data_IF_484496464873
#
_entry.id   IF_484496464873
#
_cell.length_a   1.000
_cell.length_b   1.000
_cell.length_c   1.000
_cell.angle_alpha   90.00
_cell.angle_beta   90.00
_cell.angle_gamma   90.00
#
_symmetry.space_group_name_H-M   'P 1'
#
loop_
_entity.id
_entity.type
_entity.pdbx_description
1 polymer ?
#
# COMPACT_ATOMS: atom_id res chain seq x y z
N UNK A 1 -11.48 17.63 2.70
CA UNK A 1 -13.29 17.51 2.77
C UNK A 1 -13.48 16.60 4.33
N UNK A 2 -14.66 17.02 4.45
CA UNK A 2 -15.43 15.68 5.63
C UNK A 2 -15.65 14.34 5.21
N UNK A 3 -15.85 14.24 4.10
CA UNK A 3 -15.85 13.28 2.68
C UNK A 3 -14.69 12.58 2.98
N UNK A 4 -13.68 12.28 3.52
CA UNK A 4 -11.99 12.10 3.52
C UNK A 4 -11.78 11.17 4.33
N UNK A 5 -12.78 11.22 5.41
CA UNK A 5 -13.28 10.24 6.35
C UNK A 5 -11.56 10.60 7.78
N UNK A 6 -10.83 11.31 7.17
CA UNK A 6 -9.51 11.27 7.72
C UNK A 6 -9.62 11.97 9.21
N UNK A 7 -9.38 11.31 10.71
CA UNK A 7 -9.82 11.17 11.88
C UNK A 7 -9.27 12.39 12.55
N UNK A 8 -7.79 12.41 12.25
CA UNK A 8 -6.87 13.29 12.48
C UNK A 8 -5.73 14.00 12.04
N UNK A 9 -5.15 14.80 12.46
CA UNK A 9 -4.33 15.66 11.29
C UNK A 9 -3.25 15.14 11.86
N UNK A 10 -2.48 13.43 10.94
CA UNK A 10 -1.53 13.01 11.02
C UNK A 10 -0.14 13.33 10.62
N UNK A 11 -0.18 14.47 9.89
CA UNK A 11 0.83 15.20 8.64
C UNK A 11 1.65 15.95 9.96
N UNK A 12 0.96 16.99 10.88
CA UNK A 12 1.37 17.70 12.04
C UNK A 12 2.29 17.20 12.63
N UNK A 13 3.87 17.90 12.71
CA UNK A 13 4.71 17.65 13.98
C UNK A 13 4.94 19.12 14.30
N UNK A 14 5.80 18.35 16.21
CA UNK A 14 5.53 19.02 16.95
C UNK A 14 6.03 20.69 16.95
N UNK A 15 6.94 20.95 15.94
CA UNK A 15 7.26 21.98 15.48
C UNK A 15 6.26 22.98 14.78
N UNK A 16 5.31 22.77 14.03
CA UNK A 16 4.26 23.04 13.64
C UNK A 16 3.01 24.18 14.25
N UNK A 17 3.65 23.90 15.91
CA UNK A 17 2.36 24.17 17.40
C UNK A 17 0.88 23.95 16.64
N UNK A 18 0.49 23.16 15.70
CA UNK A 18 -1.11 22.87 15.42
C UNK A 18 -1.24 22.88 16.81
N UNK A 19 -2.68 23.69 16.91
CA UNK A 19 -3.55 23.27 18.61
C UNK A 19 -4.78 22.33 18.11
N UNK A 20 -5.22 22.77 16.68
CA UNK A 20 -6.27 22.21 16.29
C UNK A 20 -6.13 20.57 14.98
N UNK A 21 -6.39 19.78 15.53
CA UNK A 21 -6.47 17.96 15.03
C UNK A 21 -7.42 17.69 14.62
N UNK A 22 -8.34 18.14 14.78
CA UNK A 22 -10.01 17.17 14.67
C UNK A 22 -10.17 18.00 13.26
N UNK A 23 -10.89 17.40 12.53
CA UNK A 23 -11.29 17.65 11.16
C UNK A 23 -12.11 18.89 11.66
N UNK A 24 -12.71 19.61 10.65
CA UNK A 24 -13.00 20.87 10.23
C UNK A 24 -13.82 20.60 8.45
N UNK A 25 -15.29 21.43 8.40
CA UNK A 25 -15.68 21.57 7.30
C UNK A 25 -14.35 22.01 6.17
N UNK A 26 -13.84 22.04 5.09
CA UNK A 26 -13.08 22.72 4.40
C UNK A 26 -13.52 22.96 3.04
N UNK A 27 -12.53 23.52 2.37
CA UNK A 27 -13.05 24.16 0.81
C UNK A 27 -14.23 23.24 0.02
N UNK A 28 -13.57 22.11 -0.46
CA UNK A 28 -14.35 21.48 -0.94
C UNK A 28 -15.53 20.81 -0.53
N UNK A 29 -15.88 20.81 1.05
CA UNK A 29 -17.26 20.52 1.57
C UNK A 29 -18.30 21.82 1.13
N UNK A 30 -17.31 23.09 1.58
CA UNK A 30 -18.72 24.30 1.27
C UNK A 30 -18.80 24.34 -0.32
N UNK A 31 -17.78 24.25 -0.96
CA UNK A 31 -18.09 23.90 -2.47
C UNK A 31 -19.03 23.56 -2.90
N UNK A 32 -19.38 21.89 -2.13
CA UNK A 32 -19.87 20.96 -2.93
C UNK A 32 -21.34 21.24 -2.20
N UNK A 33 -21.22 21.81 -1.04
CA UNK A 33 -22.71 22.43 -0.25
C UNK A 33 -23.63 23.60 -1.39
N UNK A 34 -22.68 24.82 -1.47
CA UNK A 34 -23.07 25.82 -2.49
C UNK A 34 -23.47 25.44 -3.87
N UNK A 35 -22.58 24.40 -4.49
CA UNK A 35 -23.23 24.11 -6.00
C UNK A 35 -24.31 23.14 -5.86
N UNK A 36 -24.34 22.17 -4.60
CA UNK A 36 -25.65 21.09 -4.48
C UNK A 36 -27.01 22.20 -4.13
N UNK A 37 -26.55 23.34 -3.12
CA UNK A 37 -28.08 23.75 -2.37
C UNK A 37 -28.19 25.33 -2.58
N UNK A 38 -27.31 25.74 -3.52
CA UNK A 38 -27.47 26.91 -3.77
C UNK A 38 -28.82 27.29 -4.67
N UNK A 39 -29.80 28.16 -3.78
CA UNK A 39 -31.17 28.26 -4.48
C UNK A 39 -30.92 29.55 -6.06
N UNK A 40 -30.94 29.03 -6.78
CA UNK A 40 -31.09 30.20 -8.26
C UNK A 40 -32.73 30.24 -8.41
N UNK A 41 -33.04 31.50 -8.67
CA UNK A 41 -34.65 32.01 -8.72
C UNK A 41 -34.91 32.23 -9.95
N UNK A 42 -36.01 31.62 -10.63
CA UNK A 42 -36.68 31.39 -11.43
C UNK A 42 -35.98 30.76 -12.99
N UNK A 43 -35.50 29.98 -12.35
CA UNK A 43 -34.91 28.62 -13.18
C UNK A 43 -35.38 27.22 -13.21
N UNK A 44 -35.51 26.38 -14.10
CA UNK A 44 -35.76 24.89 -14.06
C UNK A 44 -34.87 24.39 -13.73
N UNK A 45 -34.10 23.09 -13.27
CA UNK A 45 -33.10 22.49 -13.05
C UNK A 45 -32.66 22.04 -14.76
N UNK A 46 -32.87 22.69 -15.42
CA UNK A 46 -32.62 22.18 -17.11
C UNK A 46 -31.53 23.92 -17.63
N UNK A 47 -31.88 24.80 -17.06
CA UNK A 47 -31.75 26.24 -17.16
C UNK A 47 -30.41 26.38 -16.19
N UNK A 48 -30.43 25.60 -14.88
CA UNK A 48 -29.54 25.79 -14.10
C UNK A 48 -28.36 25.47 -14.42
N UNK A 49 -28.34 24.43 -14.91
CA UNK A 49 -26.97 23.45 -15.68
C UNK A 49 -25.89 24.60 -16.61
N UNK A 50 -26.48 25.11 -17.79
CA UNK A 50 -24.85 25.99 -17.91
C UNK A 50 -24.09 27.16 -16.65
N UNK A 51 -25.13 27.66 -15.43
CA UNK A 51 -24.62 28.22 -14.73
C UNK A 51 -23.79 27.43 -13.67
N UNK A 52 -24.15 26.25 -12.97
CA UNK A 52 -23.83 25.25 -12.46
C UNK A 52 -22.33 24.43 -13.00
N UNK A 53 -22.64 24.32 -14.56
CA UNK A 53 -21.42 24.32 -15.20
C UNK A 53 -20.25 25.70 -14.98
N UNK A 54 -20.54 26.64 -15.12
CA UNK A 54 -19.82 27.76 -15.09
C UNK A 54 -19.39 27.67 -13.90
N UNK A 55 -20.30 27.64 -12.70
CA UNK A 55 -19.30 27.77 -11.35
C UNK A 55 -17.92 25.95 -11.27
N UNK A 56 -18.67 24.74 -11.68
CA UNK A 56 -17.13 23.85 -11.98
C UNK A 56 -16.05 24.42 -12.47
N UNK A 57 -16.53 25.30 -13.56
CA UNK A 57 -15.14 25.27 -14.67
C UNK A 57 -14.40 26.55 -14.07
N UNK A 58 -14.75 27.48 -13.26
CA UNK A 58 -14.07 28.19 -11.80
C UNK A 58 -12.64 27.54 -11.54
N UNK A 59 -12.97 26.32 -11.11
CA UNK A 59 -12.16 25.52 -10.62
C UNK A 59 -11.63 24.24 -10.88
N UNK A 60 -11.49 24.25 -12.21
CA UNK A 60 -11.41 23.33 -13.19
C UNK A 60 -10.24 22.71 -12.84
N UNK A 61 -9.29 23.43 -12.83
CA UNK A 61 -7.55 23.52 -12.62
C UNK A 61 -7.43 23.50 -11.10
N UNK A 62 -8.32 23.43 -10.16
CA UNK A 62 -7.69 23.76 -8.40
C UNK A 62 -7.84 22.42 -7.95
N UNK A 63 -6.56 21.75 -7.21
CA UNK A 63 -6.04 20.32 -6.98
C UNK A 63 -7.41 20.35 -5.75
N UNK A 64 -7.79 21.96 -5.00
CA UNK A 64 -8.51 22.09 -4.41
C UNK A 64 -9.89 21.65 -4.03
N UNK A 65 -10.23 21.53 -5.28
CA UNK A 65 -12.03 21.37 -5.71
C UNK A 65 -11.83 20.31 -6.78
N UNK A 66 -10.88 18.99 -6.18
CA UNK A 66 -11.06 17.82 -7.32
C UNK A 66 -11.52 17.08 -6.29
N UNK A 67 -12.79 16.43 -7.13
CA UNK A 67 -13.37 14.72 -6.53
C UNK A 67 -12.69 13.75 -6.89
N UNK A 68 -12.52 12.91 -6.28
CA UNK A 68 -12.07 11.75 -6.11
C UNK A 68 -13.31 10.53 -5.62
N UNK A 69 -13.90 9.87 -6.95
CA UNK A 69 -14.74 8.86 -6.24
C UNK A 69 -14.42 7.51 -5.28
N UNK A 70 -14.84 6.93 -4.26
CA UNK A 70 -14.64 6.14 -3.59
C UNK A 70 -14.69 4.85 -4.36
N UNK A 71 -13.16 4.14 -4.00
CA UNK A 71 -12.72 3.00 -4.64
C UNK A 71 -12.82 1.42 -3.87
N UNK A 72 -13.38 0.50 -4.15
CA UNK A 72 -13.26 -0.40 -3.50
C UNK A 72 -12.28 -0.86 -3.84
N UNK A 73 -11.04 -1.01 -5.05
CA UNK A 73 -9.88 -1.19 -4.75
C UNK A 73 -9.10 0.56 -5.43
N UNK A 74 -8.47 0.35 -5.19
CA UNK A 74 -7.15 1.80 -5.12
C UNK A 74 -6.43 1.79 -6.38
N UNK A 75 -7.07 2.48 -7.10
CA UNK A 75 -6.52 2.72 -8.31
C UNK A 75 -6.11 4.54 -8.65
N UNK A 76 -6.67 5.18 -8.15
CA UNK A 76 -6.25 6.61 -8.27
C UNK A 76 -5.42 7.04 -6.86
N UNK A 77 -4.54 7.17 -6.40
CA UNK A 77 -4.08 7.13 -5.07
C UNK A 77 -4.34 8.64 -4.53
N UNK A 78 -5.29 9.86 -5.03
CA UNK A 78 -5.71 10.70 -4.42
C UNK A 78 -6.98 10.52 -4.24
N UNK A 79 -7.74 9.41 -4.73
CA UNK A 79 -9.17 9.14 -4.13
C UNK A 79 -9.50 8.09 -2.85
N UNK A 80 -8.24 8.48 -1.86
CA UNK A 80 -8.16 7.39 -0.60
C UNK A 80 -8.89 8.21 0.40
N UNK A 81 -9.49 7.07 1.21
CA UNK A 81 -10.03 7.84 2.97
C UNK A 81 -9.29 8.08 3.54
N UNK A 82 -8.75 8.80 4.17
CA UNK A 82 -7.98 9.09 5.08
C UNK A 82 -6.80 9.96 4.98
N UNK A 83 -6.44 10.10 3.47
CA UNK A 83 -5.35 10.98 2.90
C UNK A 83 -4.72 12.27 3.10
N UNK A 84 -4.04 12.64 3.64
CA UNK A 84 -3.85 14.01 3.75
C UNK A 84 -2.27 14.39 3.18
N UNK A 85 -2.79 15.29 1.78
CA UNK A 85 -1.51 16.18 1.82
C UNK A 85 -1.43 15.50 -0.19
N UNK A 86 -0.35 16.54 -0.63
CA UNK A 86 -0.67 16.17 -1.84
C UNK A 86 0.79 14.89 -2.55
N UNK A 87 1.15 14.70 -1.16
CA UNK A 87 2.76 13.69 -1.47
C UNK A 87 2.24 12.53 -0.18
N UNK A 88 1.23 11.55 -0.97
CA UNK A 88 1.27 10.19 0.20
C UNK A 88 2.35 9.42 0.98
N UNK A 89 3.76 9.50 0.10
CA UNK A 89 4.94 9.46 0.81
C UNK A 89 5.55 10.22 1.85
N UNK A 90 5.82 11.69 1.31
CA UNK A 90 5.92 12.48 3.15
C UNK A 90 4.71 12.29 3.68
N UNK A 91 3.70 12.84 3.50
CA UNK A 91 2.49 12.70 4.55
C UNK A 91 2.67 11.31 5.54
N UNK A 92 2.54 10.04 4.78
CA UNK A 92 2.98 8.94 5.73
C UNK A 92 4.59 8.81 6.53
N UNK A 93 5.33 9.33 5.94
CA UNK A 93 6.88 9.75 6.69
C UNK A 93 6.57 10.61 7.84
N UNK A 94 6.07 11.36 7.92
CA UNK A 94 5.26 12.64 9.44
C UNK A 94 4.68 11.42 10.09
N UNK A 95 3.63 10.59 9.98
CA UNK A 95 2.52 9.54 10.34
C UNK A 95 3.70 8.99 11.04
N UNK A 96 4.73 8.39 10.31
CA UNK A 96 5.76 7.56 11.04
C UNK A 96 6.41 8.19 12.12
N UNK A 97 6.65 9.23 11.84
CA UNK A 97 7.62 9.88 13.05
C UNK A 97 6.71 9.93 14.43
N UNK A 98 5.59 10.21 14.06
CA UNK A 98 4.05 10.50 14.95
C UNK A 98 4.03 8.93 15.80
N UNK A 99 4.02 7.87 14.70
CA UNK A 99 3.94 6.50 15.71
C UNK A 99 5.34 6.27 16.32
N UNK A 100 6.16 6.83 16.15
CA UNK A 100 7.15 6.14 16.54
C UNK A 100 7.78 7.40 18.03
N UNK A 101 6.92 8.32 18.12
CA UNK A 101 6.63 9.57 19.42
C UNK A 101 5.48 8.78 20.23
N UNK A 102 4.73 7.95 19.49
CA UNK A 102 3.52 7.47 20.66
C UNK A 102 4.11 6.52 21.21
N UNK A 103 4.39 5.55 20.41
CA UNK A 103 4.72 3.68 20.68
C UNK A 103 5.89 3.61 22.40
N UNK A 104 6.49 4.57 22.80
CA UNK A 104 6.69 4.95 24.03
C UNK A 104 6.35 5.23 25.10
N UNK A 105 5.45 5.92 25.27
CA UNK A 105 4.17 6.32 25.70
C UNK A 105 3.24 5.71 26.35
N UNK A 106 2.73 5.01 25.38
CA UNK A 106 2.01 3.97 25.36
C UNK A 106 1.19 3.41 26.76
N UNK A 107 2.41 2.91 27.80
CA UNK A 107 2.22 2.43 28.98
C UNK A 107 1.66 3.42 29.67
N UNK A 108 2.63 4.65 29.98
CA UNK A 108 2.16 5.65 30.94
C UNK A 108 0.84 6.50 30.50
N UNK A 109 0.42 7.00 29.17
CA UNK A 109 -0.93 7.46 28.84
C UNK A 109 -1.79 6.29 29.19
N UNK A 110 -1.84 4.92 29.17
CA UNK A 110 -3.11 4.05 29.63
C UNK A 110 -3.02 3.56 31.05
N UNK A 111 -2.15 4.07 32.25
CA UNK A 111 -2.03 4.01 33.44
C UNK A 111 -2.99 3.82 34.10
N UNK A 112 -3.80 3.51 35.06
CA UNK A 112 -4.38 3.33 36.33
C UNK A 112 -4.34 2.21 37.01
N UNK A 113 -4.36 2.61 37.95
CA UNK A 113 -3.92 1.93 39.49
C UNK A 113 -5.05 0.58 39.41
N UNK A 114 -4.72 -0.30 40.08
CA UNK A 114 -5.59 -1.52 39.87
C UNK A 114 -6.26 -2.07 38.58
N UNK A 115 -5.44 -1.35 37.30
CA UNK A 115 -6.18 -2.09 36.01
C UNK A 115 -4.93 -2.60 35.05
N UNK A 116 -5.32 -3.75 34.78
CA UNK A 116 -4.70 -4.39 33.90
C UNK A 116 -4.02 -3.42 32.21
N UNK A 117 -3.29 -3.79 31.20
CA UNK A 117 -2.76 -3.70 30.46
C UNK A 117 -3.38 -3.81 29.52
N UNK A 118 -5.07 -3.85 29.01
CA UNK A 118 -5.71 -3.84 28.16
C UNK A 118 -6.07 -2.89 26.97
N UNK A 119 -5.88 -1.75 27.89
CA UNK A 119 -5.89 -0.17 27.10
C UNK A 119 -4.72 -0.05 26.31
N UNK A 120 -3.97 -0.59 26.57
CA UNK A 120 -2.21 -0.12 26.54
C UNK A 120 -2.20 -1.08 24.92
N UNK A 121 -2.75 -2.47 25.23
CA UNK A 121 -2.89 -3.38 24.00
C UNK A 121 -3.78 -2.74 22.99
N UNK A 122 -4.47 -2.38 23.42
CA UNK A 122 -5.69 -1.32 22.38
C UNK A 122 -5.18 -0.65 21.91
N UNK A 123 -4.54 0.41 22.42
CA UNK A 123 -3.76 1.33 21.96
C UNK A 123 -2.36 1.37 20.97
N UNK A 124 -1.74 0.01 21.49
CA UNK A 124 -0.35 -0.64 20.59
C UNK A 124 -0.93 -0.86 19.40
N UNK A 125 -2.46 -2.12 19.27
CA UNK A 125 -2.54 -2.10 18.22
C UNK A 125 -3.28 -1.06 17.30
N UNK A 126 -3.92 -0.11 17.32
CA UNK A 126 -4.39 1.04 16.72
C UNK A 126 -3.00 1.92 16.20
N UNK A 127 -1.90 1.65 16.65
CA UNK A 127 -0.24 2.13 16.35
C UNK A 127 -0.01 1.39 15.08
N UNK A 128 -0.28 0.06 14.86
CA UNK A 128 0.03 -1.08 14.29
C UNK A 128 -1.24 -0.90 12.87
N UNK A 129 -2.21 -0.88 13.37
CA UNK A 129 -3.15 -0.21 12.22
C UNK A 129 -3.11 0.81 11.67
N UNK A 130 -2.58 2.24 12.24
CA UNK A 130 -2.42 2.99 11.22
C UNK A 130 -1.34 2.77 10.63
N UNK A 131 -0.37 2.59 11.22
CA UNK A 131 1.13 2.27 10.53
C UNK A 131 0.81 1.22 8.87
N UNK A 132 -0.09 0.11 8.74
CA UNK A 132 -0.75 -0.57 8.10
C UNK A 132 -1.04 0.50 7.06
N UNK A 133 -2.05 1.55 7.49
CA UNK A 133 -3.08 2.24 6.99
C UNK A 133 -2.18 3.13 5.73
N UNK A 134 -1.36 4.21 6.52
CA UNK A 134 0.09 4.81 5.82
C UNK A 134 0.68 4.36 5.11
N UNK A 135 0.90 3.23 5.08
CA UNK A 135 1.77 2.06 4.03
C UNK A 135 0.43 2.05 2.91
N UNK A 136 -0.44 1.86 2.97
CA UNK A 136 -1.53 1.88 1.81
C UNK A 136 -2.09 2.62 1.21
N UNK A 137 -1.75 3.90 1.80
CA UNK A 137 -1.68 5.37 0.89
C UNK A 137 -0.37 5.48 -0.37
N UNK A 138 0.59 5.11 0.58
CA UNK A 138 1.87 4.93 -0.28
C UNK A 138 1.92 3.95 -1.46
N UNK A 139 1.47 2.67 -1.09
CA UNK A 139 1.31 1.04 -2.03
C UNK A 139 -0.04 2.28 -3.46
N UNK A 140 -0.75 2.58 -2.82
CA UNK A 140 -1.37 2.88 -4.47
C UNK A 140 -1.03 3.63 -5.40
N UNK A 141 0.08 4.00 -5.04
CA UNK A 141 1.11 5.14 -5.63
C UNK A 141 2.14 4.15 -6.71
N UNK A 142 2.43 3.11 -6.73
CA UNK A 142 3.03 1.85 -6.99
C UNK A 142 1.82 1.46 -8.02
N UNK A 143 2.33 1.76 -9.73
CA UNK A 143 1.25 1.24 -10.86
C UNK A 143 -0.09 1.90 -10.56
N UNK A 144 0.07 2.94 -10.02
CA UNK A 144 -1.88 3.71 -9.71
C UNK A 144 -1.40 4.59 -11.10
N UNK A 145 -3.04 5.03 -11.39
CA UNK A 145 -3.18 5.75 -12.33
C UNK A 145 -4.27 6.62 -12.16
N UNK A 146 -3.81 8.07 -12.34
CA UNK A 146 -4.71 9.06 -12.13
C UNK A 146 -5.99 9.07 -12.87
N UNK A 147 -7.41 9.24 -12.55
CA UNK A 147 -8.72 8.65 -13.48
C UNK A 147 -8.99 10.62 -12.86
N UNK A 148 -8.61 11.51 -14.29
CA UNK A 148 -8.94 12.91 -14.34
C UNK A 148 -10.69 13.11 -14.64
N UNK A 149 -11.56 13.43 -14.12
CA UNK A 149 -13.31 14.04 -14.72
C UNK A 149 -12.88 15.08 -16.13
N UNK A 150 -12.69 14.13 -16.95
CA UNK A 150 -12.49 14.87 -18.86
C UNK A 150 -14.07 14.85 -18.98
N UNK A 151 -14.12 16.06 -19.96
CA UNK A 151 -15.30 16.39 -20.68
C UNK A 151 -14.45 16.29 -22.41
N UNK A 152 -15.66 16.33 -23.25
CA UNK A 152 -15.10 16.89 -25.10
C UNK A 152 -14.82 17.74 -25.05
N UNK A 153 -13.51 17.78 -25.40
CA UNK A 153 -13.00 19.21 -25.89
C UNK A 153 -11.97 19.94 -24.79
N UNK A 154 -11.84 19.60 -23.75
CA UNK A 154 -10.55 20.10 -22.86
C UNK A 154 -9.10 19.57 -22.76
N UNK A 155 -8.97 18.53 -23.75
CA UNK A 155 -8.03 18.84 -24.20
C UNK A 155 -6.75 17.27 -22.78
N UNK A 156 -7.44 16.90 -22.30
CA UNK A 156 -6.97 16.52 -20.92
C UNK A 156 -7.40 14.95 -20.94
N UNK A 157 -5.71 14.30 -20.81
CA UNK A 157 -6.23 12.68 -20.46
C UNK A 157 -7.10 12.19 -19.02
N UNK A 158 -8.01 10.98 -19.82
CA UNK A 158 -9.04 10.59 -18.63
C UNK A 158 -7.82 9.53 -17.55
N UNK A 159 -6.83 9.12 -18.01
CA UNK A 159 -6.10 8.19 -17.37
C UNK A 159 -4.43 8.53 -17.55
N UNK A 160 -4.13 9.43 -16.54
CA UNK A 160 -2.73 9.40 -16.56
C UNK A 160 -1.51 8.53 -15.54
N UNK A 161 -0.64 7.30 -15.84
CA UNK A 161 0.37 6.71 -15.21
C UNK A 161 0.62 7.82 -13.96
N UNK A 162 0.84 7.29 -12.89
CA UNK A 162 1.52 8.01 -11.70
C UNK A 162 3.02 8.03 -12.25
N UNK A 163 3.82 9.39 -12.22
CA UNK A 163 4.81 9.43 -12.59
C UNK A 163 6.20 8.55 -12.22
N UNK A 164 7.10 7.98 -13.19
CA UNK A 164 8.05 7.01 -12.44
C UNK A 164 8.85 7.18 -11.50
N UNK A 165 9.02 9.03 -10.95
CA UNK A 165 9.59 9.34 -9.95
C UNK A 165 9.06 8.77 -8.86
N UNK A 166 7.60 9.25 -8.72
CA UNK A 166 6.61 9.11 -7.83
C UNK A 166 6.71 7.61 -7.26
N UNK A 167 6.45 6.71 -8.01
CA UNK A 167 6.21 5.26 -8.11
C UNK A 167 7.55 4.56 -7.56
N UNK A 168 8.68 5.53 -8.30
CA UNK A 168 10.37 4.55 -7.43
C UNK A 168 10.35 5.33 -6.22
N UNK A 169 9.91 6.27 -5.83
CA UNK A 169 9.58 6.99 -4.20
C UNK A 169 8.47 6.26 -3.21
N UNK A 170 8.00 5.79 -3.65
CA UNK A 170 6.78 4.91 -2.73
C UNK A 170 7.23 3.64 -2.78
N UNK A 171 7.70 2.93 -3.39
CA UNK A 171 8.40 1.36 -3.47
C UNK A 171 9.19 1.54 -2.57
N UNK A 172 10.61 2.60 -2.58
CA UNK A 172 11.85 2.64 -1.72
C UNK A 172 11.26 2.87 -0.27
N UNK A 173 9.87 3.61 -0.02
CA UNK A 173 9.29 3.78 1.18
C UNK A 173 9.05 2.60 1.34
N UNK A 174 8.36 1.60 0.95
CA UNK A 174 7.48 0.49 0.89
C UNK A 174 8.59 -0.82 1.47
N UNK A 175 9.57 -0.76 0.79
CA UNK A 175 10.13 -1.20 1.18
C UNK A 175 11.06 -1.19 2.37
N UNK A 176 11.78 -0.15 2.78
CA UNK A 176 12.32 0.15 3.62
C UNK A 176 11.66 0.42 5.36
N UNK A 177 9.81 0.41 5.04
CA UNK A 177 8.91 0.72 6.37
C UNK A 177 8.31 -0.08 6.47
N UNK A 178 8.09 -1.08 5.81
CA UNK A 178 6.81 -2.08 5.34
C UNK A 178 7.17 -3.89 4.65
N UNK A 179 8.41 -3.78 3.83
CA UNK A 179 8.86 -5.22 3.25
C UNK A 179 10.34 -5.53 4.40
N UNK A 180 10.84 -4.63 4.89
CA UNK A 180 12.37 -5.07 5.53
C UNK A 180 11.43 -4.71 7.07
N UNK A 181 12.11 -5.90 7.96
CA UNK A 181 11.53 -5.86 9.43
C UNK A 181 11.74 -5.27 10.10
N UNK A 182 10.17 -4.20 11.01
CA UNK A 182 9.69 -3.20 11.53
C UNK A 182 9.95 -3.72 12.79
N UNK A 183 11.00 -3.88 13.27
CA UNK A 183 11.67 -4.26 14.81
C UNK A 183 11.63 -3.03 15.81
N UNK A 184 11.28 -1.58 15.57
CA UNK A 184 10.87 -0.28 15.92
C UNK A 184 9.17 -0.79 16.53
N UNK A 185 8.75 -1.35 15.76
CA UNK A 185 7.32 -1.26 15.90
C UNK A 185 6.65 -3.22 16.31
N UNK A 186 7.01 -4.14 16.00
CA UNK A 186 6.66 -5.21 16.46
C UNK A 186 7.97 -5.98 17.38
N UNK A 187 9.50 -5.46 18.33
CA UNK A 187 9.85 -5.86 18.91
C UNK A 187 10.43 -4.44 19.63
N UNK A 188 9.51 -3.84 20.37
CA UNK A 188 9.46 -2.58 21.22
C UNK A 188 9.68 -3.41 22.41
N UNK A 189 9.90 -2.86 23.60
CA UNK A 189 10.09 -3.01 24.57
C UNK A 189 9.19 -3.53 25.21
N UNK A 190 7.81 -2.66 25.28
CA UNK A 190 6.44 -2.83 25.62
C UNK A 190 6.15 -4.03 25.31
N UNK A 191 6.61 -4.61 24.58
CA UNK A 191 6.11 -6.16 23.83
C UNK A 191 6.27 -7.08 25.26
N UNK A 192 7.05 -7.15 26.33
CA UNK A 192 7.10 -7.88 27.60
C UNK A 192 5.94 -7.92 28.62
N UNK A 193 5.31 -6.49 28.27
CA UNK A 193 3.98 -6.04 29.22
C UNK A 193 2.16 -6.58 28.04
N UNK A 194 3.05 -5.91 26.93
CA UNK A 194 0.95 -6.21 25.82
C UNK A 194 1.49 -6.51 24.73
N UNK A 195 0.16 -7.21 24.64
CA UNK A 195 0.22 -7.68 22.72
C UNK A 195 -0.69 -7.13 22.54
N UNK A 196 -0.67 -7.17 20.81
CA UNK A 196 -1.74 -6.11 20.42
C UNK A 196 -3.18 -7.36 20.07
N UNK A 197 -3.89 -6.35 20.78
CA UNK A 197 -5.58 -7.13 21.31
C UNK A 197 -6.95 -6.44 19.86
N UNK A 198 -7.69 -7.56 19.97
CA UNK A 198 -8.80 -7.42 19.35
C UNK A 198 -9.98 -8.01 19.98
N UNK A 199 -10.73 -7.00 19.90
CA UNK A 199 -12.57 -7.73 21.10
C UNK A 199 -12.70 -8.61 19.32
N UNK A 200 -13.42 -10.11 19.92
CA UNK A 200 -14.68 -10.89 19.60
C UNK A 200 -15.24 -11.46 20.04
N UNK A 201 -16.39 -11.92 19.83
CA UNK A 201 -17.87 -12.28 19.97
C UNK A 201 -17.51 -13.56 21.18
N UNK A 202 -16.60 -14.29 21.14
CA UNK A 202 -15.93 -15.10 22.21
C UNK A 202 -14.40 -14.76 22.76
N UNK A 203 -14.22 -13.41 23.30
CA UNK A 203 -13.29 -13.13 24.22
C UNK A 203 -12.23 -12.54 23.27
N UNK A 204 -11.16 -11.95 24.28
CA UNK A 204 -9.95 -11.01 23.83
C UNK A 204 -9.33 -12.02 22.54
N UNK A 205 -8.50 -11.17 21.74
CA UNK A 205 -7.62 -12.04 20.84
C UNK A 205 -6.54 -11.53 20.91
N UNK A 206 -4.90 -11.76 21.34
CA UNK A 206 -4.31 -11.45 21.31
C UNK A 206 -2.51 -12.05 20.36
N UNK A 207 -2.32 -11.02 19.71
CA UNK A 207 -1.72 -11.31 18.97
C UNK A 207 -0.03 -11.13 19.16
N UNK A 208 0.65 -12.52 18.75
CA UNK A 208 2.07 -12.64 18.71
C UNK A 208 2.95 -11.62 18.25
N UNK A 209 3.61 -10.49 18.09
CA UNK A 209 4.31 -9.62 17.92
C UNK A 209 4.90 -10.17 16.68
N UNK A 210 5.59 -10.97 16.68
CA UNK A 210 6.89 -12.12 15.24
C UNK A 210 5.23 -12.63 14.30
N UNK A 211 4.23 -12.79 15.37
CA UNK A 211 3.42 -13.45 14.07
C UNK A 211 2.78 -12.17 13.07
N UNK A 212 2.58 -11.47 13.98
CA UNK A 212 1.48 -9.94 13.12
C UNK A 212 3.01 -9.42 12.28
N UNK A 213 4.21 -9.25 12.78
CA UNK A 213 5.41 -9.03 11.47
C UNK A 213 4.89 -10.04 10.28
N UNK A 214 5.04 -11.40 11.02
CA UNK A 214 5.38 -12.00 9.46
C UNK A 214 3.97 -11.73 8.48
N UNK A 215 2.79 -11.79 9.22
CA UNK A 215 1.19 -11.42 8.44
C UNK A 215 1.40 -10.43 7.92
N UNK A 216 1.60 -9.15 8.13
CA UNK A 216 1.93 -7.45 7.86
C UNK A 216 3.03 -7.89 6.52
N UNK A 217 4.16 -8.23 6.81
CA UNK A 217 4.91 -8.43 5.70
C UNK A 217 4.43 -9.31 4.79
N UNK A 218 3.93 -10.15 5.28
CA UNK A 218 3.59 -10.86 3.76
C UNK A 218 2.72 -10.45 3.12
N UNK A 219 1.43 -9.45 3.60
CA UNK A 219 0.78 -8.98 2.32
C UNK A 219 0.95 -7.74 2.34
N UNK A 220 1.97 -7.28 2.84
CA UNK A 220 2.44 -5.83 1.98
C UNK A 220 3.30 -6.23 0.46
N UNK A 221 4.35 -7.20 0.69
CA UNK A 221 4.88 -8.16 -0.11
C UNK A 221 3.77 -9.00 -1.32
N UNK A 222 2.92 -9.37 -0.95
CA UNK A 222 1.51 -9.55 -2.08
C UNK A 222 0.96 -8.48 -2.52
N UNK A 223 0.45 -7.72 -1.63
CA UNK A 223 0.23 -6.48 -2.57
C UNK A 223 1.24 -5.52 -3.46
N UNK A 224 2.34 -5.49 -3.62
CA UNK A 224 3.24 -5.24 -4.50
C UNK A 224 3.38 -6.35 -5.53
N UNK A 225 3.51 -7.32 -5.34
CA UNK A 225 3.29 -8.41 -6.78
C UNK A 225 2.48 -9.40 -6.82
N UNK A 226 1.07 -8.29 -6.59
CA UNK A 226 -0.08 -9.32 -6.90
C UNK A 226 -0.09 -8.76 -8.42
N UNK A 227 -0.82 -10.01 -8.76
CA UNK A 227 -0.85 -9.88 -10.85
C UNK A 227 -1.63 -8.74 -10.67
N UNK A 228 -2.39 -8.59 -10.42
CA UNK A 228 -3.51 -7.02 -11.19
C UNK A 228 -2.62 -5.94 -11.12
N UNK A 229 -1.75 -5.74 -10.11
CA UNK A 229 -1.14 -4.60 -9.93
C UNK A 229 0.52 -4.49 -10.99
N UNK A 230 0.97 -5.49 -11.35
CA UNK A 230 1.92 -5.98 -12.06
C UNK A 230 1.38 -5.43 -13.33
N UNK A 231 0.33 -6.09 -13.97
CA UNK A 231 -0.37 -5.68 -14.83
C UNK A 231 -0.42 -4.35 -15.57
N UNK A 232 -1.12 -3.87 -14.45
CA UNK A 232 -1.32 -2.15 -14.32
C UNK A 232 0.31 -1.46 -14.59
N UNK A 233 1.18 -1.89 -13.82
CA UNK A 233 2.62 -1.29 -14.28
C UNK A 233 3.03 -1.64 -15.53
N UNK A 234 2.73 -3.20 -16.01
CA UNK A 234 3.39 -3.33 -17.63
C UNK A 234 2.20 -2.07 -18.44
N UNK A 235 1.05 -2.27 -18.36
CA UNK A 235 -0.22 -1.49 -19.35
C UNK A 235 0.03 -0.34 -19.33
N UNK A 236 0.53 0.31 -18.10
CA UNK A 236 0.69 2.15 -17.95
C UNK A 236 1.90 2.23 -19.11
N UNK A 237 2.89 1.42 -19.57
CA UNK A 237 3.72 1.59 -20.73
C UNK A 237 3.37 2.13 -21.83
N UNK A 238 2.34 1.51 -21.80
CA UNK A 238 1.60 2.00 -23.08
C UNK A 238 1.03 3.52 -23.36
N UNK A 239 0.51 4.06 -21.92
CA UNK A 239 0.00 5.26 -21.38
C UNK A 239 1.20 6.26 -21.79
N UNK A 240 2.26 6.20 -20.93
CA UNK A 240 3.55 6.73 -20.94
C UNK A 240 3.83 7.41 -22.66
N UNK A 241 4.03 8.15 -22.42
CA UNK A 241 4.82 9.48 -23.80
C UNK A 241 6.08 9.09 -23.66
N UNK A 242 6.91 9.14 -22.67
CA UNK A 242 8.30 9.01 -22.93
C UNK A 242 9.12 7.90 -22.71
N UNK A 243 9.26 7.26 -23.75
CA UNK A 243 10.18 5.64 -23.59
C UNK A 243 11.76 5.78 -23.07
N UNK A 244 12.28 6.54 -22.21
CA UNK A 244 13.32 6.78 -22.00
C UNK A 244 13.65 6.42 -20.39
N UNK A 245 12.52 6.65 -19.53
CA UNK A 245 12.31 6.45 -17.66
C UNK A 245 11.16 6.19 -17.73
N UNK A 246 11.16 4.32 -17.99
CA UNK A 246 9.69 4.03 -17.48
C UNK A 246 9.64 3.07 -16.30
N UNK A 247 8.38 3.08 -15.15
CA UNK A 247 8.72 2.07 -14.11
C UNK A 247 8.00 0.86 -14.59
N UNK A 248 8.46 -0.36 -14.34
CA UNK A 248 8.70 -1.50 -14.89
C UNK A 248 8.58 -2.71 -13.19
N UNK A 249 7.79 -3.78 -13.73
CA UNK A 249 8.42 -4.95 -12.86
C UNK A 249 9.63 -5.37 -12.98
N UNK A 250 10.36 -5.78 -13.29
CA UNK A 250 11.48 -5.96 -13.23
C UNK A 250 12.12 -5.18 -12.29
N UNK A 251 12.34 -4.10 -12.47
CA UNK A 251 12.57 -2.97 -11.19
C UNK A 251 12.15 -3.41 -10.13
N UNK A 252 10.58 -3.47 -10.06
CA UNK A 252 10.44 -4.01 -8.98
C UNK A 252 10.71 -5.21 -7.92
N UNK A 253 10.97 -6.06 -8.66
CA UNK A 253 11.37 -7.28 -8.55
C UNK A 253 12.80 -7.25 -8.35
N UNK A 254 13.95 -6.47 -8.85
CA UNK A 254 15.13 -6.33 -8.64
C UNK A 254 15.32 -5.76 -6.84
N UNK A 255 14.68 -4.44 -6.91
CA UNK A 255 14.59 -3.84 -5.78
C UNK A 255 14.67 -4.32 -4.20
N UNK A 256 13.27 -5.45 -4.48
CA UNK A 256 13.17 -6.42 -3.91
C UNK A 256 14.23 -7.43 -3.41
N UNK A 257 14.76 -7.70 -4.18
CA UNK A 257 15.86 -8.77 -4.21
C UNK A 257 17.00 -8.42 -4.03
N UNK A 258 17.15 -6.96 -4.18
CA UNK A 258 17.98 -6.28 -3.65
C UNK A 258 18.29 -6.05 -1.71
N UNK A 259 17.02 -5.86 -1.40
CA UNK A 259 16.69 -5.16 0.16
C UNK A 259 17.08 -6.72 0.49
N UNK A 260 15.67 -7.50 -0.05
CA UNK A 260 15.53 -8.59 1.12
C UNK A 260 16.56 -9.45 1.15
N UNK A 261 17.21 -9.83 0.16
CA UNK A 261 18.88 -10.86 0.13
C UNK A 261 20.20 -10.20 0.07
N UNK A 262 20.23 -8.77 1.27
CA UNK A 262 21.46 -7.92 0.94
C UNK A 262 22.69 -8.55 2.02
N UNK A 263 22.35 -9.64 2.50
CA UNK A 263 22.86 -9.83 3.58
C UNK A 263 23.22 -11.53 2.81
N UNK A 264 22.34 -11.86 2.36
CA UNK A 264 22.69 -13.51 1.67
C UNK A 264 24.01 -13.30 0.48
N UNK A 265 23.71 -11.34 -0.08
CA UNK A 265 24.75 -11.56 -1.57
C UNK A 265 25.80 -11.08 -0.67
N UNK A 266 25.89 -10.10 0.53
CA UNK A 266 27.38 -9.88 1.56
C UNK A 266 28.12 -11.56 1.98
N UNK A 267 26.96 -12.29 1.99
CA UNK A 267 27.72 -14.48 2.10
C UNK A 267 27.21 -13.88 4.32
N UNK A 268 26.89 -12.70 4.75
CA UNK A 268 26.99 -12.87 6.09
C UNK A 268 25.43 -13.98 6.68
N UNK A 269 25.74 -14.17 7.96
CA UNK A 269 24.63 -15.17 8.99
C UNK A 269 23.59 -14.02 8.68
N UNK A 270 22.45 -14.74 8.63
CA UNK A 270 21.15 -14.41 9.11
C UNK A 270 20.75 -14.34 9.96
N UNK A 271 19.89 -13.70 10.57
CA UNK A 271 19.23 -13.87 11.68
C UNK A 271 17.77 -14.28 11.60
N UNK A 272 16.95 -14.38 13.07
CA UNK A 272 15.88 -14.95 12.56
C UNK A 272 14.10 -13.99 11.74
N UNK A 273 15.03 -12.64 11.56
CA UNK A 273 14.14 -11.58 10.89
C UNK A 273 14.43 -11.63 9.43
N UNK A 274 15.80 -11.78 9.07
CA UNK A 274 16.33 -11.62 7.80
C UNK A 274 15.44 -13.34 6.86
N UNK A 275 15.42 -14.29 7.79
CA UNK A 275 14.97 -15.74 7.23
C UNK A 275 13.49 -15.63 7.26
N UNK A 276 12.27 -14.88 8.16
CA UNK A 276 11.37 -14.37 8.26
C UNK A 276 11.15 -13.71 6.48
N UNK A 277 11.66 -12.57 6.38
CA UNK A 277 11.37 -12.06 5.26
C UNK A 277 11.87 -12.59 4.10
N UNK A 278 12.79 -13.33 3.60
CA UNK A 278 13.22 -14.27 3.01
C UNK A 278 12.24 -15.47 2.08
N UNK A 279 11.57 -15.90 3.57
CA UNK A 279 10.68 -17.16 3.37
C UNK A 279 9.28 -16.52 2.99
N UNK A 280 8.97 -15.71 3.62
CA UNK A 280 7.75 -14.76 2.82
C UNK A 280 7.88 -13.84 1.09
N UNK A 281 9.04 -13.50 0.91
CA UNK A 281 8.86 -13.46 -0.49
C UNK A 281 8.96 -14.31 -1.21
N UNK A 282 9.82 -15.82 -0.53
CA UNK A 282 9.59 -17.02 -1.51
C UNK A 282 8.62 -17.14 -1.47
N UNK A 283 7.52 -17.33 -0.60
CA UNK A 283 6.14 -18.08 -0.12
C UNK A 283 4.87 -17.15 -0.98
N UNK A 284 5.31 -15.67 -1.50
CA UNK A 284 4.08 -14.93 -2.01
C UNK A 284 4.31 -15.20 -3.45
N UNK A 285 5.95 -14.96 -3.64
CA UNK A 285 6.23 -15.62 -5.42
C UNK A 285 5.59 -16.62 -5.93
N UNK A 286 5.67 -17.96 -5.07
CA UNK A 286 5.00 -19.35 -5.18
C UNK A 286 3.98 -18.97 -5.37
N UNK A 287 3.13 -18.78 -4.09
CA UNK A 287 1.42 -18.66 -4.07
C UNK A 287 1.14 -18.45 -5.32
N UNK A 288 1.56 -17.01 -5.33
CA UNK A 288 0.74 -16.33 -6.66
C UNK A 288 0.97 -16.38 -8.02
N UNK A 289 2.37 -16.66 -8.12
CA UNK A 289 2.38 -17.83 -9.58
C UNK A 289 2.09 -19.10 -9.96
N UNK A 290 1.31 -19.87 -8.51
CA UNK A 290 0.49 -20.90 -8.98
C UNK A 290 -0.61 -20.63 -9.19
N UNK A 291 -1.43 -19.87 -8.02
CA UNK A 291 -2.61 -19.54 -9.00
C UNK A 291 -2.81 -18.40 -10.27
N UNK A 292 -1.23 -18.00 -10.83
CA UNK A 292 -1.37 -17.80 -12.36
C UNK A 292 -1.38 -19.04 -13.30
N UNK A 293 -1.39 -19.93 -13.09
CA UNK A 293 -0.96 -21.59 -13.52
C UNK A 293 -2.19 -22.08 -13.39
N UNK A 294 -3.13 -21.44 -12.90
CA UNK A 294 -4.28 -22.70 -12.77
C UNK A 294 -4.82 -22.51 -13.89
N UNK A 295 -5.71 -23.69 -14.45
CA UNK A 295 -6.17 -23.79 -15.97
C UNK A 295 -7.14 -22.66 -15.53
N UNK A 296 -7.17 -21.58 -16.81
CA UNK A 296 -8.14 -20.12 -16.73
C UNK A 296 -9.64 -21.23 -17.55
N UNK A 297 -10.68 -21.14 -16.73
CA UNK A 297 -11.48 -21.39 -16.64
C UNK A 297 -13.03 -20.92 -17.40
N UNK A 298 -12.44 -19.37 -17.26
CA UNK A 298 -13.17 -18.63 -17.76
C UNK A 298 -13.11 -18.31 -19.77
N UNK A 299 -13.95 -18.14 -20.13
CA UNK A 299 -14.12 -17.95 -22.20
C UNK A 299 -14.28 -16.82 -22.26
N UNK A 300 -14.37 -15.88 -20.88
CA UNK A 300 -15.07 -13.88 -20.72
C UNK A 300 -14.14 -13.62 -20.28
N UNK A 301 -14.39 -11.88 -20.46
CA UNK A 301 -13.37 -11.26 -19.37
C UNK A 301 -14.98 -11.33 -18.28
N UNK A 302 -14.34 -11.10 -16.92
CA UNK A 302 -14.80 -10.77 -15.65
C UNK A 302 -16.86 -9.82 -16.03
N UNK A 303 -17.40 -10.41 -16.00
CA UNK A 303 -18.91 -9.46 -15.89
C UNK A 303 -18.57 -8.72 -14.01
N UNK A 304 -17.66 -8.68 -13.51
CA UNK A 304 -17.78 -8.07 -12.10
C UNK A 304 -18.47 -6.44 -12.21
N UNK A 305 -19.66 -6.81 -12.67
CA UNK A 305 -20.32 -5.15 -12.65
C UNK A 305 -21.12 -4.45 -11.90
N UNK A 306 -20.58 -4.93 -10.61
CA UNK A 306 -21.31 -3.94 -9.78
C UNK A 306 -20.50 -2.87 -8.48
N UNK A 307 -19.23 -2.63 -9.35
CA UNK A 307 -18.85 -1.60 -8.39
C UNK A 307 -18.70 -0.09 -9.69
N UNK A 308 -19.04 1.02 -8.23
CA UNK A 308 -18.89 2.40 -9.12
C UNK A 308 -17.32 2.59 -9.26
N UNK A 309 -17.53 2.85 -10.88
CA UNK A 309 -16.21 3.46 -11.88
C UNK A 309 -14.71 2.88 -11.13
N UNK A 310 -14.85 1.81 -11.11
CA UNK A 310 -13.32 0.69 -11.32
C UNK A 310 -12.88 0.62 -12.56
N UNK A 311 -11.47 0.95 -12.68
CA UNK A 311 -10.73 0.83 -13.69
C UNK A 311 -11.02 -0.85 -13.77
N UNK A 312 -11.38 -1.73 -14.48
CA UNK A 312 -11.14 -3.00 -14.43
C UNK A 312 -9.94 -3.47 -15.58
N UNK A 313 -8.87 -3.92 -14.99
CA UNK A 313 -7.56 -4.72 -15.62
C UNK A 313 -8.23 -6.12 -15.39
N UNK A 314 -8.78 -6.82 -17.32
CA UNK A 314 -9.42 -8.23 -17.04
C UNK A 314 -7.89 -8.76 -17.99
N UNK A 315 -7.52 -9.84 -17.63
CA UNK A 315 -6.25 -10.14 -18.32
C UNK A 315 -6.66 -11.65 -18.46
N UNK A 316 -6.61 -12.72 -19.17
CA UNK A 316 -5.86 -14.05 -19.13
C UNK A 316 -4.55 -14.09 -18.49
N UNK A 317 -4.77 -14.80 -16.90
CA UNK A 317 -3.52 -14.83 -16.38
C UNK A 317 -2.20 -15.46 -17.10
N UNK A 318 -2.31 -17.00 -17.89
CA UNK A 318 -1.72 -17.35 -18.55
C UNK A 318 -0.94 -16.84 -19.91
N UNK A 319 -1.60 -16.07 -20.30
CA UNK A 319 -0.57 -15.32 -21.18
C UNK A 319 -0.06 -13.66 -20.77
N UNK A 320 -0.10 -13.70 -19.84
CA UNK A 320 0.79 -12.54 -19.48
C UNK A 320 1.98 -12.69 -18.61
N UNK A 321 3.23 -11.94 -19.11
CA UNK A 321 4.51 -11.81 -19.02
C UNK A 321 4.75 -11.90 -17.58
N UNK A 322 4.39 -11.42 -16.74
CA UNK A 322 4.13 -11.65 -15.48
C UNK A 322 4.31 -13.10 -14.50
N UNK A 323 3.97 -14.13 -14.77
CA UNK A 323 4.09 -15.09 -14.98
C UNK A 323 5.36 -15.76 -14.85
N UNK A 324 6.53 -14.88 -16.27
CA UNK A 324 7.56 -15.18 -16.58
C UNK A 324 8.19 -14.26 -15.82
N UNK A 325 8.40 -13.19 -15.23
CA UNK A 325 8.92 -12.25 -14.68
C UNK A 325 8.86 -12.96 -13.03
N UNK A 326 7.99 -13.46 -12.48
CA UNK A 326 7.67 -14.12 -10.90
C UNK A 326 8.58 -15.58 -11.37
N UNK A 327 8.88 -16.38 -12.38
CA UNK A 327 9.51 -17.49 -12.81
C UNK A 327 11.10 -16.99 -12.65
N UNK A 328 11.56 -15.50 -13.36
CA UNK A 328 12.57 -14.94 -13.43
C UNK A 328 13.07 -14.88 -11.73
N UNK A 329 12.52 -14.19 -10.88
CA UNK A 329 12.48 -13.97 -10.01
C UNK A 329 12.98 -15.18 -9.02
N UNK A 330 11.94 -15.37 -9.01
CA UNK A 330 12.90 -17.11 -8.23
C UNK A 330 14.07 -17.95 -8.91
N UNK A 331 14.49 -17.70 -9.90
CA UNK A 331 15.58 -18.24 -10.60
C UNK A 331 16.65 -17.84 -10.03
N UNK A 332 16.59 -16.16 -10.22
CA UNK A 332 17.20 -15.39 -9.50
C UNK A 332 17.53 -15.27 -8.15
N UNK A 333 16.91 -15.99 -7.34
CA UNK A 333 16.82 -16.02 -6.19
C UNK A 333 17.80 -17.73 -6.19
N UNK A 334 17.61 -18.40 -6.66
CA UNK A 334 18.13 -19.89 -6.42
C UNK A 334 19.32 -19.93 -7.09
N UNK A 335 20.18 -19.18 -7.65
CA UNK A 335 21.32 -19.07 -8.41
C UNK A 335 21.84 -18.96 -7.13
N UNK A 336 21.35 -17.50 -6.37
CA UNK A 336 22.00 -16.71 -5.34
C UNK A 336 22.70 -17.61 -4.28
N UNK A 337 21.42 -18.24 -4.25
CA UNK A 337 21.86 -19.30 -2.72
C UNK A 337 22.32 -20.50 -3.18
N UNK A 338 22.71 -20.94 -4.64
CA UNK A 338 23.22 -21.94 -4.83
C UNK A 338 24.95 -21.35 -4.43
N UNK A 339 25.41 -20.27 -5.13
CA UNK A 339 26.52 -19.77 -4.92
C UNK A 339 26.91 -19.45 -3.55
N UNK A 340 25.95 -19.38 -2.91
CA UNK A 340 26.02 -18.82 -1.11
C UNK A 340 25.86 -19.90 -0.20
N UNK A 341 25.42 -21.15 -0.40
CA UNK A 341 25.03 -22.50 0.22
C UNK A 341 25.39 -22.62 1.58
N UNK A 342 27.15 -22.59 1.53
CA UNK A 342 28.41 -22.74 2.37
C UNK A 342 28.45 -21.34 3.09
N UNK A 343 27.87 -19.83 3.08
CA UNK A 343 28.52 -19.03 3.86
C UNK A 343 27.62 -18.84 5.20
N UNK A 344 27.55 -18.06 5.92
CA UNK A 344 26.71 -17.91 7.57
C UNK A 344 26.88 -19.33 8.20
N UNK A 345 26.73 -19.15 9.75
CA UNK A 345 26.03 -20.01 10.49
C UNK A 345 25.06 -21.22 10.18
N UNK A 346 25.50 -21.82 11.09
CA UNK A 346 24.65 -23.36 10.98
C UNK A 346 22.93 -23.04 10.57
N UNK A 347 22.31 -22.03 11.21
CA UNK A 347 21.09 -21.86 10.94
C UNK A 347 20.86 -21.41 9.71
N UNK A 348 21.64 -20.56 8.61
CA UNK A 348 21.72 -19.61 7.92
C UNK A 348 21.61 -20.93 6.55
N UNK A 349 22.83 -21.50 6.92
CA UNK A 349 22.46 -22.88 5.59
C UNK A 349 21.56 -23.68 5.48
N UNK A 350 21.12 -24.06 6.41
CA UNK A 350 19.73 -24.47 6.89
C UNK A 350 18.41 -24.25 6.18
N UNK A 351 18.53 -22.67 6.29
CA UNK A 351 17.23 -21.81 5.89
C UNK A 351 17.97 -22.18 3.94
N UNK A 352 18.89 -21.96 3.60
CA UNK A 352 19.04 -22.22 2.45
C UNK A 352 18.93 -22.82 1.50
N UNK A 353 19.35 -24.20 2.50
CA UNK A 353 19.01 -25.54 1.70
C UNK A 353 17.12 -25.54 2.06
N UNK A 354 16.25 -25.37 2.78
CA UNK A 354 14.90 -25.11 2.71
C UNK A 354 14.69 -24.15 1.79
N UNK A 355 15.01 -23.12 1.37
CA UNK A 355 14.41 -22.41 0.54
C UNK A 355 14.65 -22.78 -0.61
N UNK A 356 16.14 -22.93 -1.11
CA UNK A 356 16.34 -23.67 -2.59
C UNK A 356 14.97 -25.45 -2.78
N UNK A 357 15.04 -26.11 -1.91
CA UNK A 357 14.27 -27.22 -2.02
C UNK A 357 13.02 -26.85 -2.37
N UNK A 358 12.52 -25.43 -1.55
CA UNK A 358 11.47 -25.10 -2.05
C UNK A 358 10.71 -24.19 -3.23
N UNK A 359 12.15 -23.35 -3.92
CA UNK A 359 11.91 -23.20 -5.29
C UNK A 359 12.03 -23.89 -6.14
N UNK A 360 12.99 -24.45 -6.22
CA UNK A 360 12.98 -26.15 -6.74
C UNK A 360 11.82 -26.94 -7.60
N UNK A 361 11.23 -27.31 -6.14
CA UNK A 361 9.39 -28.21 -6.40
C UNK A 361 8.66 -26.82 -7.19
N UNK A 362 8.71 -25.52 -6.84
CA UNK A 362 7.51 -24.31 -7.39
C UNK A 362 8.69 -24.65 -8.79
N UNK A 363 9.69 -24.28 -9.24
CA UNK A 363 10.01 -24.39 -10.51
C UNK A 363 9.82 -25.37 -11.74
N UNK A 364 9.44 -27.13 -11.07
CA UNK A 364 9.44 -28.10 -11.42
C UNK A 364 7.88 -28.30 -11.75
N UNK A 365 7.11 -27.71 -10.93
CA UNK A 365 5.58 -27.88 -10.98
C UNK A 365 4.42 -26.70 -10.87
#
# INVERSE_FOLDING_TARGET
SIMDYARFNYVAQPEDKVTDITPKIGVYDTYAIDWGYRWIENTSAHEELPILNQWIRQHENDPLYFYGPQQAEIIDPRSQSEDLGDDAVKASEYGLKNLKRILPNILDWTAAEGQDYYKASKLYKAVIDQWGTYNGHVMANIGGVYVNNTVYGDGKNTFEPVSVKRQKEALNYIIKNAVLPQKWLFMPEIINKVFAVRDAPDGERYYSPVSMLRIHQTNVIYALIKTERLMRITENKVLESDDTDVFTEEYVFDRLFEAIFQKTQKGASLDMFDRITQKNYVDVLTVDRNKLLEKTKENTISEDANNFKNVHFSYLPRVADIGTSKRAALEKILVLLKRKKNRGNRATKAHYSDLMARIEYNLKN
#
